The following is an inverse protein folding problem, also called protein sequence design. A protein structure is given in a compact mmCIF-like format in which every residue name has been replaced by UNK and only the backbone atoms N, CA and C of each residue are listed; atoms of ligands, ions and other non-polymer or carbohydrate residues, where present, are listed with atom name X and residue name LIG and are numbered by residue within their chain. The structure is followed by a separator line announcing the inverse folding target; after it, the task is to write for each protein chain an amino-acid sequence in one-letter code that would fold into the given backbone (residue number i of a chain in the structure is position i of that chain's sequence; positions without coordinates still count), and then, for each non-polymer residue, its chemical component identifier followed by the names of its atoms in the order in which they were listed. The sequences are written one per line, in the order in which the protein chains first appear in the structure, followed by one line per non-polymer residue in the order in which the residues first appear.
data_IF_664456211634
#
_entry.id   IF_664456211634
#
_cell.length_a   1.000
_cell.length_b   1.000
_cell.length_c   1.000
_cell.angle_alpha   90.00
_cell.angle_beta   90.00
_cell.angle_gamma   90.00
#
_symmetry.space_group_name_H-M   'P 1'
#
loop_
_entity.id
_entity.type
_entity.pdbx_description
1 polymer ?
#
# COMPACT_ATOMS: atom_id res chain seq x y z
N UNK A 1 2.82 -8.35 -14.24
CA UNK A 1 3.59 -9.04 -13.15
C UNK A 1 2.02 -9.86 -12.75
N UNK A 2 2.04 -11.24 -12.33
CA UNK A 2 1.04 -11.35 -11.98
C UNK A 2 1.57 -12.02 -10.19
N UNK A 3 0.71 -12.08 -9.42
CA UNK A 3 1.08 -12.44 -8.11
C UNK A 3 -0.10 -13.04 -7.89
N UNK A 4 -0.12 -14.32 -6.65
CA UNK A 4 -1.25 -15.09 -6.30
C UNK A 4 -0.55 -15.71 -4.86
N UNK A 5 -1.84 -15.38 -4.27
CA UNK A 5 -1.61 -15.69 -2.22
C UNK A 5 -2.48 -16.55 -2.07
N UNK A 6 -2.10 -17.89 -1.54
CA UNK A 6 -2.78 -18.73 -0.92
C UNK A 6 -2.88 -18.45 0.72
N UNK A 7 -4.79 -18.06 1.27
CA UNK A 7 -4.97 -17.95 2.28
C UNK A 7 -5.49 -18.89 2.87
N UNK A 8 -5.74 -19.55 4.40
CA UNK A 8 -6.48 -20.82 4.70
C UNK A 8 -7.73 -20.35 4.40
N UNK A 9 -8.51 -21.52 4.38
CA UNK A 9 -9.98 -21.64 4.18
C UNK A 9 -10.90 -21.38 5.19
N UNK A 10 -10.79 -20.09 5.60
CA UNK A 10 -11.22 -19.64 6.86
C UNK A 10 -12.37 -18.39 6.21
N UNK A 11 -13.86 -18.04 6.55
CA UNK A 11 -14.81 -17.46 6.14
C UNK A 11 -14.60 -16.23 6.99
N UNK A 12 -13.72 -16.26 8.47
CA UNK A 12 -13.97 -14.87 9.37
C UNK A 12 -13.06 -14.34 9.33
N UNK A 13 -12.06 -14.23 7.81
CA UNK A 13 -11.28 -13.58 7.99
C UNK A 13 -11.53 -11.67 7.19
N UNK A 14 -12.71 -11.86 7.00
CA UNK A 14 -12.43 -10.31 6.15
C UNK A 14 -11.97 -10.11 5.34
N UNK A 15 -11.27 -10.75 4.11
CA UNK A 15 -10.18 -10.20 3.26
C UNK A 15 -10.84 -10.39 2.25
N UNK A 16 -11.30 -9.61 1.66
CA UNK A 16 -11.18 -9.13 -0.11
C UNK A 16 -10.29 -8.79 -0.64
N UNK A 17 -10.57 -8.40 -1.94
CA UNK A 17 -9.38 -8.56 -3.03
C UNK A 17 -9.56 -7.07 -3.11
N UNK A 18 -10.21 -5.67 -2.59
CA UNK A 18 -9.66 -4.64 -2.29
C UNK A 18 -8.84 -4.47 -1.27
N UNK A 19 -9.63 -5.20 0.18
CA UNK A 19 -8.58 -5.45 1.42
C UNK A 19 -7.26 -5.73 1.10
N UNK A 20 -7.12 -7.10 0.40
CA UNK A 20 -5.78 -7.29 -0.01
C UNK A 20 -4.76 -6.54 -1.13
N UNK A 21 -5.93 -5.80 -2.23
CA UNK A 21 -4.73 -4.87 -2.78
C UNK A 21 -4.60 -3.65 -2.19
N UNK A 22 -5.61 -3.08 -1.17
CA UNK A 22 -4.61 -1.94 -0.46
C UNK A 22 -3.69 -2.34 0.53
N UNK A 23 -4.11 -3.55 1.35
CA UNK A 23 -2.79 -3.73 2.43
C UNK A 23 -1.52 -4.26 1.53
N UNK A 24 -1.59 -4.38 0.67
CA UNK A 24 -0.32 -5.03 -0.38
C UNK A 24 0.64 -3.37 -1.09
N UNK A 25 -0.34 -2.76 -1.49
CA UNK A 25 0.04 -1.45 -2.28
C UNK A 25 0.54 -0.64 -0.87
N UNK A 26 0.18 -0.38 0.10
CA UNK A 26 0.68 0.26 1.55
C UNK A 26 2.07 -0.49 2.08
N UNK A 27 2.01 -1.55 2.03
CA UNK A 27 3.27 -2.30 2.40
C UNK A 27 4.54 -1.72 1.20
N UNK A 28 4.25 -2.14 0.43
CA UNK A 28 5.32 -1.72 -0.70
C UNK A 28 5.65 -0.02 -0.50
N UNK A 29 4.69 0.87 -0.70
CA UNK A 29 5.14 2.32 -0.72
C UNK A 29 5.68 2.39 0.61
N UNK A 30 5.10 1.74 1.75
CA UNK A 30 6.14 1.99 3.05
C UNK A 30 7.40 1.82 3.30
N UNK A 31 7.68 0.65 1.99
CA UNK A 31 8.87 -0.18 2.25
C UNK A 31 10.25 0.12 0.96
N UNK A 32 9.52 1.72 0.69
CA UNK A 32 10.26 2.04 -0.39
C UNK A 32 10.02 1.09 -1.67
N UNK A 33 9.18 0.37 -1.70
CA UNK A 33 9.09 -0.15 -3.15
C UNK A 33 8.34 0.02 -4.24
N UNK A 34 7.87 1.78 -3.69
CA UNK A 34 7.05 1.90 -4.58
C UNK A 34 6.37 3.29 -4.25
N UNK A 35 6.88 4.60 -5.09
CA UNK A 35 6.46 5.62 -5.02
C UNK A 35 5.30 6.16 -4.37
N UNK A 36 5.02 7.10 -3.80
CA UNK A 36 3.51 7.52 -3.84
C UNK A 36 2.83 7.72 -4.85
N UNK A 37 3.36 8.18 -6.15
CA UNK A 37 2.85 8.52 -7.30
C UNK A 37 2.11 7.11 -7.67
N UNK A 38 2.84 6.40 -7.97
CA UNK A 38 3.04 4.40 -8.27
C UNK A 38 1.75 4.04 -7.56
N UNK A 39 1.65 4.53 -6.40
CA UNK A 39 0.48 4.02 -5.35
C UNK A 39 -0.24 4.07 -5.35
N UNK A 40 -0.99 5.56 -5.81
CA UNK A 40 -1.76 6.01 -6.33
C UNK A 40 -2.72 5.67 -7.62
N UNK A 41 -1.72 5.55 -8.80
CA UNK A 41 -1.86 5.07 -9.93
C UNK A 41 -2.54 3.65 -9.43
N UNK A 42 -2.29 2.36 -9.20
CA UNK A 42 -2.55 1.51 -8.77
C UNK A 42 -4.01 1.62 -8.14
N UNK A 43 -3.97 2.39 -7.20
CA UNK A 43 -5.16 1.86 -6.39
C UNK A 43 -6.38 3.39 -7.17
N UNK A 44 -6.14 3.64 -7.68
CA UNK A 44 -7.03 4.98 -8.41
C UNK A 44 -7.21 6.23 -7.11
N UNK A 45 -6.45 5.83 -6.50
CA UNK A 45 -6.72 7.40 -5.48
C UNK A 45 -5.83 8.32 -5.69
N UNK A 46 -6.99 10.03 -4.76
CA UNK A 46 -6.09 11.32 -4.86
C UNK A 46 -5.05 11.24 -3.56
N UNK A 47 -4.17 12.21 -3.76
CA UNK A 47 -2.98 11.90 -2.60
C UNK A 47 -3.42 12.07 -1.26
N UNK A 48 -4.87 12.60 -1.18
CA UNK A 48 -5.44 12.84 0.35
C UNK A 48 -6.53 11.67 0.74
N UNK A 49 -7.25 11.04 -0.27
CA UNK A 49 -7.76 9.52 -0.20
C UNK A 49 -6.74 8.75 -0.03
N UNK A 50 -5.70 8.42 -0.69
CA UNK A 50 -4.18 7.34 0.14
C UNK A 50 -3.94 7.65 1.00
N UNK A 51 -3.40 9.03 1.70
CA UNK A 51 -2.90 9.23 3.10
C UNK A 51 -4.04 8.97 4.01
N UNK A 52 -5.01 9.18 3.89
CA UNK A 52 -6.33 8.66 4.31
C UNK A 52 -6.41 7.29 4.65
N UNK A 53 -6.24 6.68 3.73
CA UNK A 53 -5.95 5.17 3.58
C UNK A 53 -5.07 4.32 4.41
N UNK A 54 -3.85 5.13 4.40
CA UNK A 54 -2.73 4.14 5.13
C UNK A 54 -2.57 4.54 6.59
N UNK A 55 -3.74 4.86 7.40
CA UNK A 55 -3.78 4.45 8.74
C UNK A 55 -5.09 3.51 9.14
N UNK A 56 -5.19 2.71 8.00
CA UNK A 56 -6.39 1.67 8.27
C UNK A 56 -5.37 0.64 8.03
N UNK A 57 -4.48 0.15 7.57
CA UNK A 57 -3.06 -0.67 7.56
C UNK A 57 -2.07 -0.55 8.38
N UNK A 58 -2.22 0.32 9.45
CA UNK A 58 -1.22 0.06 10.44
C UNK A 58 0.08 1.34 10.04
N UNK A 59 -0.19 2.01 9.00
CA UNK A 59 1.11 2.82 8.80
C UNK A 59 0.60 4.56 8.69
N UNK A 60 1.61 5.01 9.55
CA UNK A 60 1.90 6.29 9.74
C UNK A 60 2.40 7.37 8.53
N UNK A 61 1.71 8.57 8.15
CA UNK A 61 2.07 9.08 6.95
C UNK A 61 3.32 9.94 7.58
N UNK A 62 3.64 9.99 8.71
CA UNK A 62 4.91 10.83 9.76
C UNK A 62 6.37 9.90 9.38
N UNK A 63 6.83 8.45 8.66
CA UNK A 63 7.62 7.65 8.90
C UNK A 63 7.95 7.59 7.50
N UNK A 64 8.78 8.59 7.57
CA UNK A 64 9.84 8.70 5.64
C UNK A 64 11.43 8.29 6.61
N UNK A 65 10.35 6.72 5.75
CA UNK A 65 12.36 5.93 5.80
C UNK A 65 13.22 6.54 4.68
N UNK A 66 14.60 6.42 4.92
CA UNK A 66 15.31 6.69 3.89
C UNK A 66 15.11 6.22 2.51
N UNK A 67 14.81 4.76 2.34
CA UNK A 67 14.47 4.18 1.30
C UNK A 67 12.70 5.08 0.45
N UNK A 68 11.88 5.20 1.15
CA UNK A 68 10.63 6.24 0.84
C UNK A 68 11.26 7.29 0.59
N UNK A 69 12.25 8.39 1.10
CA UNK A 69 12.56 9.36 0.28
C UNK A 69 13.41 9.18 -0.79
N UNK A 70 14.16 8.28 -1.24
CA UNK A 70 15.05 7.79 -2.33
C UNK A 70 14.15 7.94 -3.24
N UNK A 71 12.98 6.84 -3.21
CA UNK A 71 12.07 7.02 -4.02
C UNK A 71 11.23 7.67 -4.17
N UNK A 72 10.80 8.63 -3.56
CA UNK A 72 9.88 9.69 -4.07
C UNK A 72 10.84 10.48 -4.80
N UNK A 73 12.11 11.23 -4.27
CA UNK A 73 12.97 11.96 -4.69
C UNK A 73 13.47 11.30 -6.85
N UNK A 74 13.51 10.18 -6.90
CA UNK A 74 13.53 9.50 -8.27
C UNK A 74 12.48 8.98 -9.13
N UNK A 75 11.39 9.46 -8.19
CA UNK A 75 9.80 9.00 -9.39
C UNK A 75 9.38 10.37 -10.23
#
# INVERSE_FOLDING_TARGET
MKVTIDLPDRDDLGVDEHYAKEALVATLYTNGKLSGREAREVLGMTRRGFEEMLPRYGFSILVDTPENIETELNA
#
